data_IF_409106484187
#
_entry.id   IF_409106484187
#
_cell.length_a   1.000
_cell.length_b   1.000
_cell.length_c   1.000
_cell.angle_alpha   90.00
_cell.angle_beta   90.00
_cell.angle_gamma   90.00
#
_symmetry.space_group_name_H-M   'P 1'
#
loop_
_entity.id
_entity.type
_entity.pdbx_description
1 polymer ?
#
# COMPACT_ATOMS: atom_id res chain seq x y z
N UNK A 1 32.25 -21.86 22.13
CA UNK A 1 32.69 -20.47 21.09
C UNK A 1 31.76 -19.88 22.17
N UNK A 2 32.18 -18.69 23.03
CA UNK A 2 31.33 -17.67 23.71
C UNK A 2 30.40 -16.98 22.84
N UNK A 3 28.85 -17.35 22.92
CA UNK A 3 27.92 -16.18 22.95
C UNK A 3 28.45 -15.16 23.15
N UNK A 4 28.99 -13.86 22.18
CA UNK A 4 28.70 -12.67 23.20
C UNK A 4 26.93 -11.94 23.18
N UNK A 5 26.96 -12.09 24.67
CA UNK A 5 26.00 -11.29 25.01
C UNK A 5 25.77 -9.85 25.11
N UNK A 6 25.43 -9.33 23.63
CA UNK A 6 24.75 -8.51 23.33
C UNK A 6 24.03 -8.09 24.32
N UNK A 7 24.26 -6.48 24.86
CA UNK A 7 23.05 -5.65 25.95
C UNK A 7 22.05 -5.21 24.90
N UNK A 8 20.71 -4.93 24.99
CA UNK A 8 19.83 -5.41 24.46
C UNK A 8 19.64 -3.58 23.84
N UNK A 9 20.32 -2.69 24.48
CA UNK A 9 20.94 -1.23 24.06
C UNK A 9 21.59 -1.65 21.98
N UNK A 10 22.49 -2.24 22.62
CA UNK A 10 23.62 -2.68 21.62
C UNK A 10 23.27 -3.16 20.31
N UNK A 11 22.05 -4.22 20.35
CA UNK A 11 21.36 -4.75 19.58
C UNK A 11 19.96 -3.88 18.62
N UNK A 12 20.07 -2.74 19.21
CA UNK A 12 19.11 -2.29 18.92
C UNK A 12 19.58 -0.98 17.56
N UNK A 13 20.39 -0.36 18.56
CA UNK A 13 21.88 0.21 17.76
C UNK A 13 22.15 -0.07 16.67
N UNK A 14 22.61 -1.56 16.67
CA UNK A 14 23.28 -2.67 15.41
C UNK A 14 21.84 -2.87 14.49
N UNK A 15 20.86 -2.73 14.73
CA UNK A 15 19.52 -2.84 13.69
C UNK A 15 19.42 -2.15 12.79
N UNK A 16 19.53 -0.23 13.96
CA UNK A 16 19.39 1.02 12.82
C UNK A 16 20.29 0.92 11.88
N UNK A 17 21.87 0.57 12.53
CA UNK A 17 22.67 0.19 11.34
C UNK A 17 22.25 0.16 10.31
N UNK A 18 21.72 -1.65 10.63
CA UNK A 18 21.09 -2.46 9.22
C UNK A 18 20.41 -1.91 8.77
N UNK A 19 19.23 -1.31 9.03
CA UNK A 19 18.23 -0.57 8.35
C UNK A 19 18.67 0.67 7.34
N UNK A 20 19.62 1.69 8.33
CA UNK A 20 20.52 2.57 6.92
C UNK A 20 21.43 2.17 5.94
N UNK A 21 21.89 0.68 6.34
CA UNK A 21 22.71 0.33 4.97
C UNK A 21 22.26 -0.57 4.08
N UNK A 22 20.95 -1.02 4.82
CA UNK A 22 19.88 -1.69 3.85
C UNK A 22 19.26 -0.55 2.82
N UNK A 23 19.18 0.52 3.27
CA UNK A 23 18.72 1.61 2.95
C UNK A 23 19.29 2.47 1.82
N UNK A 24 20.61 2.15 1.76
CA UNK A 24 21.69 2.44 1.24
C UNK A 24 21.99 1.85 0.24
N UNK A 25 21.51 0.47 0.33
CA UNK A 25 22.00 -0.53 -1.09
C UNK A 25 20.57 -0.74 -1.65
N UNK A 26 19.89 -0.16 -1.51
CA UNK A 26 18.30 -0.17 -2.26
C UNK A 26 18.74 1.41 -2.88
N UNK A 27 19.53 2.43 -2.76
CA UNK A 27 19.65 3.71 -3.45
C UNK A 27 20.38 2.77 -4.51
N UNK A 28 21.57 1.63 -4.09
CA UNK A 28 22.55 1.20 -5.43
C UNK A 28 21.98 0.35 -6.03
N UNK A 29 20.79 -0.18 -6.28
CA UNK A 29 19.51 -1.18 -6.65
C UNK A 29 20.49 -2.30 -6.05
N UNK A 30 21.13 -2.36 -4.83
CA UNK A 30 21.46 -3.93 -4.38
C UNK A 30 20.50 -4.93 -3.57
N UNK A 31 19.42 -5.31 -4.20
CA UNK A 31 18.40 -5.48 -3.63
C UNK A 31 18.45 -6.39 -2.51
N UNK A 32 19.65 -7.46 -3.14
CA UNK A 32 20.18 -8.96 -2.35
C UNK A 32 20.67 -8.39 -0.96
N UNK A 33 21.60 -7.63 -1.10
CA UNK A 33 22.10 -7.05 -0.34
C UNK A 33 21.42 -6.61 0.83
N UNK A 34 20.81 -5.42 0.85
CA UNK A 34 19.50 -4.82 1.41
C UNK A 34 18.41 -5.76 2.31
N UNK A 35 17.84 -6.72 1.59
CA UNK A 35 17.19 -7.89 2.16
C UNK A 35 18.30 -8.59 3.15
N UNK A 36 19.62 -8.67 2.85
CA UNK A 36 20.49 -9.13 3.93
C UNK A 36 20.52 -8.16 5.28
N UNK A 37 20.78 -7.00 5.34
CA UNK A 37 21.06 -6.09 6.19
C UNK A 37 19.77 -5.84 6.86
N UNK A 38 18.43 -6.18 6.30
CA UNK A 38 16.97 -5.84 7.17
C UNK A 38 16.86 -7.35 7.84
N UNK A 39 17.11 -8.31 7.38
CA UNK A 39 16.92 -9.29 7.99
C UNK A 39 17.71 -9.73 9.09
N UNK A 40 19.09 -9.28 8.69
CA UNK A 40 19.81 -8.97 10.25
C UNK A 40 19.49 -8.24 11.51
N UNK A 41 19.05 -7.15 10.52
CA UNK A 41 18.29 -5.93 11.79
C UNK A 41 17.25 -6.13 12.67
N UNK A 42 16.19 -7.28 11.81
CA UNK A 42 14.89 -8.11 12.41
C UNK A 42 15.72 -8.96 13.12
N UNK A 43 16.31 -9.91 13.01
CA UNK A 43 16.77 -11.10 13.85
C UNK A 43 17.31 -10.44 15.45
N UNK A 44 17.88 -8.98 15.37
CA UNK A 44 18.11 -8.01 16.24
C UNK A 44 17.36 -7.76 17.65
N UNK A 45 16.07 -7.46 16.48
CA UNK A 45 14.90 -6.87 17.83
C UNK A 45 14.57 -7.93 18.74
N UNK A 46 14.18 -7.42 20.14
CA UNK A 46 13.93 -8.11 20.90
C UNK A 46 12.44 -8.64 21.03
N UNK A 47 11.76 -9.53 21.75
CA UNK A 47 10.65 -10.47 21.39
C UNK A 47 9.49 -9.03 21.85
N UNK A 48 9.47 -8.34 22.42
CA UNK A 48 8.19 -7.41 22.47
C UNK A 48 8.89 -5.75 21.59
N UNK A 49 9.53 -5.90 20.97
CA UNK A 49 9.90 -4.73 19.77
C UNK A 49 8.93 -4.31 19.32
N UNK A 50 7.93 -4.79 19.19
CA UNK A 50 6.65 -3.47 18.25
C UNK A 50 6.04 -2.96 19.07
N UNK A 51 6.12 -3.59 20.89
CA UNK A 51 5.69 -2.23 21.46
C UNK A 51 6.69 -1.23 22.25
N UNK A 52 8.16 -2.00 22.06
CA UNK A 52 9.26 -0.86 23.17
C UNK A 52 10.02 -0.13 21.49
N UNK A 53 9.64 -0.91 20.63
CA UNK A 53 10.58 -0.45 19.42
C UNK A 53 9.52 -0.16 18.18
N UNK A 54 8.71 0.58 18.20
CA UNK A 54 7.96 0.02 17.20
C UNK A 54 8.11 0.60 15.79
N UNK A 55 8.46 2.08 15.94
CA UNK A 55 8.80 2.64 14.57
C UNK A 55 10.07 2.15 13.88
N UNK A 56 11.20 1.28 14.34
CA UNK A 56 12.38 0.79 13.85
C UNK A 56 11.65 -0.99 13.11
N UNK A 57 10.96 -1.79 14.45
CA UNK A 57 10.30 -2.91 13.60
C UNK A 57 9.44 -2.33 12.80
N UNK A 58 8.56 -1.54 12.43
CA UNK A 58 7.79 -1.33 11.48
C UNK A 58 8.57 -0.89 10.06
N UNK A 59 9.70 -0.35 10.14
CA UNK A 59 10.19 0.12 9.09
C UNK A 59 11.10 -0.93 8.44
N UNK A 60 11.84 -1.62 9.56
CA UNK A 60 12.85 -3.30 8.99
C UNK A 60 11.60 -4.05 8.30
N UNK A 61 10.86 -4.33 8.93
CA UNK A 61 9.43 -5.14 8.45
C UNK A 61 9.35 -4.83 7.18
N UNK A 62 8.37 -3.12 6.77
CA UNK A 62 8.35 -2.48 5.35
C UNK A 62 9.12 -2.83 4.48
N UNK A 63 10.55 -2.08 4.88
CA UNK A 63 11.62 -2.54 3.64
C UNK A 63 12.21 -3.82 3.43
N UNK A 64 11.82 -4.58 4.18
CA UNK A 64 12.49 -5.67 3.45
C UNK A 64 11.41 -6.88 3.23
N UNK A 65 9.66 -6.63 3.55
CA UNK A 65 8.88 -7.31 2.39
C UNK A 65 9.12 -6.38 1.08
N UNK A 66 9.12 -4.97 0.70
CA UNK A 66 9.74 -4.25 -0.69
C UNK A 66 10.75 -4.91 -1.00
N UNK A 67 12.18 -5.20 -0.51
CA UNK A 67 13.10 -5.81 -1.26
C UNK A 67 13.14 -7.95 -1.43
N UNK A 68 12.42 -8.03 -0.77
CA UNK A 68 11.89 -9.57 -1.43
C UNK A 68 11.33 -9.57 -2.37
N UNK A 69 9.89 -8.35 -2.61
CA UNK A 69 9.31 -8.34 -3.58
C UNK A 69 10.20 -8.02 -4.86
N UNK A 70 11.24 -7.02 -4.69
CA UNK A 70 12.20 -6.49 -5.82
C UNK A 70 13.44 -7.95 -6.30
N UNK A 71 13.07 -8.75 -5.24
CA UNK A 71 14.11 -10.41 -5.73
C UNK A 71 12.92 -11.66 -6.03
N UNK A 72 11.73 -10.79 -6.19
CA UNK A 72 11.16 -12.09 -6.54
C UNK A 72 10.60 -13.53 -5.13
N UNK A 73 10.76 -13.21 -3.95
CA UNK A 73 10.68 -13.73 -3.24
C UNK A 73 9.15 -13.42 -2.46
N UNK A 74 8.48 -13.95 -3.30
CA UNK A 74 7.12 -13.58 -3.07
C UNK A 74 6.56 -13.82 -1.59
N UNK A 75 6.96 -15.21 -1.26
CA UNK A 75 6.27 -16.23 -0.04
C UNK A 75 6.71 -15.63 1.28
N UNK A 76 7.67 -14.92 0.98
CA UNK A 76 8.31 -13.96 2.14
C UNK A 76 7.73 -12.96 2.14
N UNK A 77 6.86 -12.14 1.30
CA UNK A 77 6.17 -11.11 1.47
C UNK A 77 5.16 -11.49 1.70
N UNK A 78 4.51 -12.19 1.47
CA UNK A 78 3.11 -12.66 2.15
C UNK A 78 3.21 -13.23 3.42
N UNK A 79 4.13 -13.53 3.86
CA UNK A 79 4.59 -13.95 5.17
C UNK A 79 5.03 -12.46 5.98
N UNK A 80 5.93 -11.52 5.47
CA UNK A 80 6.23 -10.29 6.32
C UNK A 80 5.00 -9.43 6.57
N UNK A 81 4.45 -9.13 5.37
CA UNK A 81 2.98 -8.29 5.34
C UNK A 81 2.05 -8.53 6.25
N UNK A 82 1.78 -10.17 6.48
CA UNK A 82 0.72 -10.83 7.18
C UNK A 82 1.27 -10.30 9.10
N UNK A 83 2.72 -10.23 8.93
CA UNK A 83 3.06 -9.75 10.67
C UNK A 83 3.05 -8.56 10.81
N UNK A 84 3.24 -7.54 10.10
CA UNK A 84 3.12 -5.82 9.81
C UNK A 84 1.45 -5.83 9.67
N UNK A 85 0.47 -6.37 8.94
CA UNK A 85 -1.04 -6.01 9.03
C UNK A 85 -1.56 -6.94 10.30
N UNK A 86 -0.54 -7.58 11.24
CA UNK A 86 -1.36 -8.09 12.52
C UNK A 86 -1.29 -6.98 13.75
N UNK A 87 0.22 -6.63 13.74
CA UNK A 87 0.90 -5.90 14.49
C UNK A 87 1.13 -4.63 14.44
N UNK A 88 0.73 -3.85 13.29
CA UNK A 88 0.51 -2.35 13.05
C UNK A 88 -0.81 -2.11 13.89
N UNK A 89 -0.02 -0.46 14.61
CA UNK A 89 -1.41 0.07 15.17
C UNK A 89 -2.39 0.97 14.89
N UNK A 90 -2.23 1.30 13.42
CA UNK A 90 -2.82 2.09 13.27
C UNK A 90 -2.92 1.65 11.11
N UNK A 91 -4.08 1.94 10.51
CA UNK A 91 -4.31 1.49 9.21
C UNK A 91 -3.01 2.29 8.72
N UNK A 92 -2.99 3.52 8.80
CA UNK A 92 -1.97 4.31 8.14
C UNK A 92 -0.24 3.58 7.85
N UNK A 93 -0.31 2.77 9.18
CA UNK A 93 1.29 1.84 9.17
C UNK A 93 1.02 0.32 8.54
N UNK A 94 0.17 -0.16 7.85
CA UNK A 94 -0.37 -0.69 7.42
C UNK A 94 -0.50 -0.97 5.90
N UNK A 95 -0.59 0.22 5.65
CA UNK A 95 -0.67 0.56 4.29
C UNK A 95 -0.14 0.36 2.92
N UNK A 96 1.71 0.51 3.45
CA UNK A 96 2.53 0.00 2.99
C UNK A 96 2.88 -1.73 2.90
N UNK A 97 2.03 -2.43 3.92
CA UNK A 97 2.39 -3.80 3.52
C UNK A 97 1.21 -3.94 2.43
N UNK A 98 -0.52 -3.64 2.67
CA UNK A 98 -1.16 -3.66 1.56
C UNK A 98 -0.88 -3.51 0.23
N UNK A 99 0.25 -2.44 0.11
CA UNK A 99 0.55 -2.40 -1.19
C UNK A 99 1.49 -3.37 -1.75
N UNK A 100 2.21 -3.52 -1.13
CA UNK A 100 3.17 -4.54 -1.45
C UNK A 100 3.27 -6.13 -1.52
N UNK A 101 1.55 -6.55 -1.03
CA UNK A 101 1.07 -7.59 -0.74
C UNK A 101 -0.12 -7.68 -2.43
N UNK A 102 -0.65 -6.62 -2.25
CA UNK A 102 -1.11 -6.84 -3.89
C UNK A 102 -0.52 -6.52 -5.19
N UNK A 103 0.81 -5.78 -4.84
CA UNK A 103 1.55 -5.68 -5.79
C UNK A 103 2.05 -7.31 -6.35
N UNK A 104 2.73 -8.10 -5.28
CA UNK A 104 3.07 -9.38 -5.06
C UNK A 104 2.26 -10.22 -5.75
N UNK A 105 0.45 -10.79 -5.38
CA UNK A 105 -0.51 -11.14 -6.12
C UNK A 105 -0.88 -10.83 -7.64
N UNK A 106 -0.89 -9.24 -7.82
CA UNK A 106 -0.35 -8.91 -9.61
C UNK A 106 0.45 -9.50 -10.29
N UNK A 107 1.45 -9.11 -9.32
CA UNK A 107 2.60 -9.91 -10.49
C UNK A 107 2.85 -11.43 -10.37
N UNK A 108 2.21 -12.43 -9.89
CA UNK A 108 1.88 -13.74 -9.72
C UNK A 108 0.72 -14.35 -10.33
N UNK A 109 0.10 -12.90 -11.20
CA UNK A 109 -1.35 -13.01 -11.95
C UNK A 109 -2.51 -13.54 -11.05
N UNK A 110 -2.52 -13.55 -9.69
CA UNK A 110 -3.28 -14.29 -8.40
C UNK A 110 -4.23 -12.85 -8.38
N UNK A 111 -5.16 -12.43 -9.48
CA UNK A 111 -6.06 -11.15 -9.77
C UNK A 111 -6.80 -11.07 -8.97
N UNK A 112 -7.68 -12.33 -8.14
CA UNK A 112 -8.76 -12.34 -7.54
C UNK A 112 -8.15 -12.06 -6.34
N UNK A 113 -7.13 -12.61 -6.32
CA UNK A 113 -6.66 -12.12 -4.52
C UNK A 113 -6.16 -11.15 -4.12
N UNK A 114 -4.96 -10.25 -5.10
CA UNK A 114 -5.38 -8.81 -5.29
C UNK A 114 -6.17 -7.48 -4.87
N UNK A 115 -7.30 -7.98 -6.09
CA UNK A 115 -8.84 -7.48 -5.73
C UNK A 115 -9.25 -7.47 -4.24
N UNK A 116 -9.56 -8.68 -3.71
CA UNK A 116 -9.83 -9.14 -2.15
C UNK A 116 -9.20 -8.61 -1.42
N UNK A 117 -7.93 -8.53 -1.59
CA UNK A 117 -7.02 -7.33 -0.72
C UNK A 117 -7.07 -5.92 -0.52
N UNK A 118 -7.16 -5.46 -1.84
CA UNK A 118 -7.22 -4.39 -2.15
C UNK A 118 -8.63 -3.95 -1.13
N UNK A 119 -9.76 -4.60 -1.37
CA UNK A 119 -11.30 -4.42 -1.29
C UNK A 119 -11.34 -4.35 0.33
N UNK A 120 -10.59 -5.18 1.15
CA UNK A 120 -10.16 -5.07 2.24
C UNK A 120 -9.43 -3.95 2.85
N UNK A 121 -8.60 -3.61 2.22
CA UNK A 121 -7.46 -2.39 2.56
C UNK A 121 -8.08 -1.02 2.49
N UNK A 122 -9.26 -0.93 1.81
CA UNK A 122 -10.24 0.18 1.14
C UNK A 122 -11.16 0.39 2.34
N UNK A 123 -11.67 -0.77 2.96
CA UNK A 123 -13.02 -1.23 3.45
C UNK A 123 -12.07 -0.55 4.97
N UNK A 124 -10.89 -1.04 5.74
CA UNK A 124 -10.11 -0.78 6.45
C UNK A 124 -9.75 0.59 6.76
N UNK A 125 -9.63 1.66 5.55
CA UNK A 125 -9.36 3.22 5.73
C UNK A 125 -10.98 3.90 5.12
N UNK A 126 -11.78 3.38 5.46
CA UNK A 126 -13.25 3.82 5.72
C UNK A 126 -13.45 4.46 4.13
N UNK A 127 -12.96 3.75 3.24
CA UNK A 127 -13.44 4.00 1.32
C UNK A 127 -13.86 2.55 0.49
N UNK A 128 -15.35 2.03 1.46
CA UNK A 128 -15.66 0.93 0.87
C UNK A 128 -16.14 1.01 -0.55
N UNK A 129 -15.27 -0.02 -1.16
CA UNK A 129 -16.02 -0.07 -2.57
C UNK A 129 -17.32 -0.86 -2.54
N UNK A 130 -18.61 -0.51 -2.78
CA UNK A 130 -19.74 -1.16 -2.11
C UNK A 130 -19.93 -2.12 -3.65
N UNK A 131 -20.09 -3.12 -2.84
CA UNK A 131 -20.39 -4.28 -3.20
C UNK A 131 -22.40 -4.76 -4.12
N UNK A 132 -22.99 -4.06 -3.08
CA UNK A 132 -24.32 -4.17 -2.89
C UNK A 132 -25.08 -3.81 -3.65
N UNK A 133 -24.42 -2.53 -4.91
CA UNK A 133 -24.85 -2.12 -5.94
C UNK A 133 -24.16 -3.03 -6.39
N UNK A 134 -23.38 -3.55 -6.82
CA UNK A 134 -23.03 -4.32 -7.96
C UNK A 134 -24.05 -5.61 -7.86
N UNK A 135 -24.82 -6.43 -7.27
CA UNK A 135 -25.39 -7.20 -7.26
C UNK A 135 -27.26 -7.11 -8.08
N UNK A 136 -27.52 -5.25 -7.62
CA UNK A 136 -28.88 -5.03 -7.89
C UNK A 136 -28.21 -4.18 -9.69
N UNK A 137 -27.52 -4.22 -9.88
CA UNK A 137 -26.51 -2.79 -10.82
C UNK A 137 -26.17 -4.23 -11.80
N UNK A 138 -26.17 -5.49 -11.86
CA UNK A 138 -25.81 -6.48 -12.93
C UNK A 138 -27.06 -5.91 -14.24
N UNK A 139 -28.60 -6.24 -13.61
CA UNK A 139 -29.18 -5.30 -14.55
C UNK A 139 -29.13 -4.06 -14.98
N UNK A 140 -28.67 -3.01 -14.42
CA UNK A 140 -28.86 -1.42 -14.04
C UNK A 140 -26.92 -0.83 -14.63
N UNK A 141 -26.12 -1.56 -15.11
CA UNK A 141 -24.44 -1.24 -14.99
C UNK A 141 -24.33 -0.17 -16.12
N UNK A 142 -25.37 -0.47 -16.90
CA UNK A 142 -25.72 1.24 -18.28
C UNK A 142 -25.91 2.11 -17.73
N UNK A 143 -26.71 2.42 -16.45
CA UNK A 143 -27.32 3.27 -15.79
C UNK A 143 -26.30 4.10 -14.75
N UNK A 144 -25.90 2.98 -14.23
CA UNK A 144 -24.68 3.77 -13.43
C UNK A 144 -23.41 4.10 -14.22
N UNK A 145 -22.82 3.31 -14.91
CA UNK A 145 -21.71 3.66 -15.71
C UNK A 145 -22.22 4.82 -16.67
N UNK A 146 -23.29 5.04 -16.74
CA UNK A 146 -23.84 6.46 -17.71
C UNK A 146 -23.96 7.63 -16.97
N UNK A 147 -24.15 7.37 -15.04
CA UNK A 147 -24.89 8.38 -14.39
C UNK A 147 -23.24 8.83 -13.94
N UNK A 148 -22.32 8.22 -13.80
CA UNK A 148 -21.01 8.18 -13.00
C UNK A 148 -19.90 9.12 -14.72
N UNK A 149 -20.61 8.68 -15.96
CA UNK A 149 -19.84 9.28 -17.07
C UNK A 149 -20.80 11.03 -17.11
N UNK A 150 -21.84 10.67 -17.06
CA UNK A 150 -22.78 12.25 -16.53
C UNK A 150 -22.22 13.38 -15.62
N UNK A 151 -21.91 12.48 -14.87
CA UNK A 151 -21.34 13.39 -13.26
C UNK A 151 -19.75 13.76 -14.21
N UNK A 152 -18.85 12.87 -14.36
CA UNK A 152 -17.82 13.51 -14.90
C UNK A 152 -17.27 14.29 -15.51
N UNK A 153 -18.35 14.12 -16.80
CA UNK A 153 -18.53 15.00 -17.72
C UNK A 153 -19.08 16.40 -17.11
N UNK A 154 -19.77 16.26 -16.71
CA UNK A 154 -20.21 17.58 -15.94
C UNK A 154 -19.40 18.49 -14.81
N UNK A 155 -18.84 17.56 -14.33
CA UNK A 155 -17.91 18.28 -13.72
C UNK A 155 -16.71 18.97 -14.86
N UNK A 156 -15.95 17.86 -15.90
CA UNK A 156 -15.48 18.53 -16.26
C UNK A 156 -16.23 19.86 -17.33
N UNK A 157 -17.18 19.78 -17.54
CA UNK A 157 -17.56 20.97 -18.62
C UNK A 157 -17.67 21.95 -18.09
N UNK A 158 -18.02 22.72 -16.77
CA UNK A 158 -17.78 23.04 -15.58
C UNK A 158 -16.37 23.55 -15.35
N UNK A 159 -15.31 22.82 -15.45
CA UNK A 159 -14.10 23.60 -14.70
C UNK A 159 -13.61 24.16 -15.93
N UNK A 160 -12.68 25.34 -15.62
CA UNK A 160 -11.84 25.88 -16.45
C UNK A 160 -11.08 25.11 -16.22
N UNK A 161 -9.87 24.75 -17.65
CA UNK A 161 -8.40 24.36 -17.48
C UNK A 161 -7.51 25.24 -17.07
N UNK A 162 -7.92 26.73 -16.41
CA UNK A 162 -7.40 27.45 -15.61
C UNK A 162 -7.22 26.34 -13.94
N UNK A 163 -8.46 26.20 -13.48
CA UNK A 163 -8.71 25.46 -12.16
C UNK A 163 -8.30 23.72 -12.47
N UNK A 164 -8.06 23.50 -13.56
CA UNK A 164 -7.87 22.11 -13.35
C UNK A 164 -6.00 21.88 -13.25
N UNK A 165 -5.76 23.20 -13.10
CA UNK A 165 -4.12 23.18 -13.33
C UNK A 165 -3.53 23.65 -12.38
N UNK A 166 -4.71 24.24 -11.21
CA UNK A 166 -4.62 25.01 -10.11
C UNK A 166 -5.30 23.88 -9.19
N UNK A 167 -5.19 22.79 -9.49
CA UNK A 167 -5.54 21.65 -8.72
C UNK A 167 -4.40 21.74 -7.40
N UNK A 168 -4.44 21.60 -6.58
CA UNK A 168 -3.46 21.13 -5.05
C UNK A 168 -3.37 19.97 -4.99
N UNK A 169 -2.05 19.76 -4.43
CA UNK A 169 -1.93 18.25 -3.93
C UNK A 169 -2.34 17.59 -2.94
N UNK A 170 -2.91 16.70 -3.02
CA UNK A 170 -3.66 16.24 -1.85
C UNK A 170 -2.85 15.96 -0.79
N UNK A 171 -3.60 16.79 0.44
CA UNK A 171 -2.88 17.03 1.90
C UNK A 171 -3.20 16.12 2.45
N UNK A 172 -4.79 15.48 3.11
CA UNK A 172 -5.16 14.68 2.99
C UNK A 172 -4.26 13.46 3.60
N UNK A 173 -3.14 12.66 4.10
CA UNK A 173 -2.71 11.43 4.34
C UNK A 173 -3.61 10.12 4.16
N UNK A 174 -4.79 10.22 4.70
CA UNK A 174 -5.57 9.01 4.59
C UNK A 174 -5.95 8.66 2.92
N UNK A 175 -6.55 9.99 2.34
CA UNK A 175 -7.15 10.06 1.12
C UNK A 175 -5.87 9.55 -0.09
N UNK A 176 -5.06 10.13 0.39
CA UNK A 176 -3.53 9.95 -0.28
C UNK A 176 -3.39 8.48 -0.18
N UNK A 177 -3.49 7.77 1.12
CA UNK A 177 -3.58 6.54 1.03
C UNK A 177 -4.29 5.77 -0.02
N UNK A 178 -5.18 5.98 0.56
CA UNK A 178 -6.70 5.27 -0.30
C UNK A 178 -6.56 5.68 -1.82
N UNK A 179 -5.77 6.57 -2.71
CA UNK A 179 -6.18 6.52 -3.95
C UNK A 179 -4.66 6.26 -3.91
N UNK A 180 -3.41 5.86 -3.57
CA UNK A 180 -2.81 5.07 -3.76
C UNK A 180 -3.11 3.59 -4.24
N UNK A 181 -3.93 3.39 -3.34
CA UNK A 181 -4.87 1.70 -3.02
C UNK A 181 -5.72 1.88 -4.32
N UNK A 182 -5.78 2.67 -5.10
CA UNK A 182 -7.47 2.58 -5.88
C UNK A 182 -6.05 2.43 -7.34
N UNK A 183 -5.16 3.67 -7.58
CA UNK A 183 -4.10 3.08 -8.58
C UNK A 183 -3.79 1.80 -8.95
N UNK A 184 -3.14 0.95 -7.58
CA UNK A 184 -2.60 -0.38 -7.50
C UNK A 184 -3.85 -1.24 -8.00
N UNK A 185 -4.84 -1.03 -7.44
CA UNK A 185 -5.85 -1.84 -7.70
C UNK A 185 -6.41 -1.56 -9.60
N UNK A 186 -6.23 -0.44 -9.52
CA UNK A 186 -6.94 -0.12 -11.64
C UNK A 186 -6.06 -0.89 -12.42
N UNK A 187 -4.51 -0.93 -11.47
CA UNK A 187 -3.62 -1.49 -12.94
C UNK A 187 -3.63 -3.19 -12.64
N UNK A 188 -4.07 -3.96 -11.63
CA UNK A 188 -4.36 -5.32 -12.21
C UNK A 188 -5.66 -6.08 -11.94
N UNK A 189 -6.53 -4.84 -11.91
CA UNK A 189 -8.30 -5.09 -11.87
C UNK A 189 -8.96 -4.42 -12.98
N UNK A 190 -8.69 -3.95 -14.19
CA UNK A 190 -9.23 -3.19 -15.04
C UNK A 190 -10.17 -3.99 -16.06
N UNK A 191 -10.29 -5.07 -15.97
CA UNK A 191 -10.95 -6.00 -16.58
C UNK A 191 -12.43 -6.60 -15.37
N UNK A 192 -12.13 -5.95 -14.37
CA UNK A 192 -12.82 -6.43 -12.83
C UNK A 192 -14.35 -5.50 -12.94
N UNK A 193 -15.78 -6.55 -12.28
CA UNK A 193 -16.80 -5.78 -12.49
C UNK A 193 -16.48 -4.25 -11.43
N UNK A 194 -15.72 -4.20 -10.68
CA UNK A 194 -15.25 -3.10 -9.92
C UNK A 194 -14.61 -1.99 -10.42
N UNK A 195 -14.17 -1.59 -11.50
CA UNK A 195 -12.95 -0.95 -12.60
C UNK A 195 -14.18 0.47 -12.67
N UNK A 196 -15.54 0.50 -12.74
CA UNK A 196 -15.94 1.82 -12.58
C UNK A 196 -16.37 2.71 -11.87
N UNK A 197 -16.20 1.51 -10.15
CA UNK A 197 -16.54 2.31 -9.13
C UNK A 197 -15.21 2.99 -8.62
N UNK A 198 -13.90 2.20 -8.66
CA UNK A 198 -12.72 2.52 -8.53
C UNK A 198 -12.38 3.76 -9.07
N UNK A 199 -12.60 3.89 -10.59
CA UNK A 199 -12.76 4.96 -11.52
C UNK A 199 -13.41 5.78 -10.96
N UNK A 200 -14.90 6.33 -10.74
CA UNK A 200 -15.40 7.12 -10.37
C UNK A 200 -14.76 7.86 -8.60
N UNK A 201 -14.28 6.82 -7.98
CA UNK A 201 -13.98 7.00 -6.50
C UNK A 201 -12.29 7.78 -6.56
N UNK A 202 -11.39 7.29 -7.10
CA UNK A 202 -10.31 7.97 -7.90
C UNK A 202 -10.88 9.78 -8.12
N UNK A 203 -11.66 9.56 -8.98
CA UNK A 203 -12.19 10.71 -9.54
C UNK A 203 -12.75 11.86 -8.51
N UNK A 204 -13.76 11.09 -7.92
CA UNK A 204 -14.30 12.13 -6.67
C UNK A 204 -12.96 12.71 -5.70
N UNK A 205 -11.93 11.67 -4.91
CA UNK A 205 -10.98 11.52 -4.06
C UNK A 205 -10.10 13.05 -5.61
N UNK A 206 -9.78 13.07 -6.55
CA UNK A 206 -8.69 14.13 -7.21
C UNK A 206 -9.77 15.57 -6.88
N UNK A 207 -11.28 15.57 -7.48
CA UNK A 207 -11.90 16.72 -7.48
C UNK A 207 -11.99 17.48 -5.77
N UNK A 208 -12.08 16.61 -4.52
CA UNK A 208 -12.31 17.04 -3.41
C UNK A 208 -11.07 17.28 -2.93
N UNK A 209 -9.86 16.59 -2.85
CA UNK A 209 -8.76 16.55 -1.87
C UNK A 209 -7.67 16.67 -2.99
N UNK A 210 -7.45 17.59 -3.97
CA UNK A 210 -6.37 17.37 -4.92
C UNK A 210 -5.76 16.18 -6.30
N UNK A 211 -4.87 16.42 -6.63
CA UNK A 211 -4.25 15.08 -7.19
C UNK A 211 -2.91 14.75 -6.71
N UNK A 212 -2.75 13.25 -6.38
CA UNK A 212 -1.81 12.78 -5.81
C UNK A 212 -1.04 12.39 -6.75
N UNK A 213 0.29 12.51 -6.60
CA UNK A 213 1.50 11.72 -7.73
C UNK A 213 1.63 10.65 -7.30
N UNK A 214 2.15 9.83 -8.40
CA UNK A 214 2.52 7.99 -7.68
C UNK A 214 3.89 8.00 -7.35
#
# INVERSE_FOLDING_TARGET
RGKLVMEDGMKEWVAELNLKAGCEAISLSAFRNASSFFKAGISLLCSNCWDKNYDLTLQLHNFYAEVEFCNGYFGEVDRVTKIIIEKAKSISDKTRAYFILIKTHGAQKHINIAIKVSLAALDELGEPIQQSGIRSLLNRFHIFAKMNLLRTIHVFAKMEDSQFLALKEMDVDMKRAAMKLLLVFARFGITSIYTPFVLNRMLELTLVYGVCEE
#
